data_IF_010000865833
#
_entry.id   IF_010000865833
#
_cell.length_a   1.000
_cell.length_b   1.000
_cell.length_c   1.000
_cell.angle_alpha   90.00
_cell.angle_beta   90.00
_cell.angle_gamma   90.00
#
_symmetry.space_group_name_H-M   'P 1'
#
loop_
_entity.id
_entity.type
_entity.pdbx_description
1 polymer ?
#
# COMPACT_ATOMS: atom_id res chain seq x y z
N UNK A 1 -5.68 9.14 19.88
CA UNK A 1 -6.89 7.57 19.43
C UNK A 1 -7.26 7.75 18.07
N UNK A 2 -7.85 8.70 17.74
CA UNK A 2 -8.38 8.31 16.27
C UNK A 2 -7.07 7.99 14.84
N UNK A 3 -6.24 8.67 15.40
CA UNK A 3 -4.76 8.71 14.37
C UNK A 3 -3.64 7.46 14.67
N UNK A 4 -3.71 7.32 16.03
CA UNK A 4 -2.93 5.73 16.54
C UNK A 4 -3.72 4.69 15.72
N UNK A 5 -5.09 4.44 15.45
CA UNK A 5 -5.94 3.28 15.14
C UNK A 5 -5.57 3.71 13.84
N UNK A 6 -5.66 4.73 13.01
CA UNK A 6 -5.53 4.55 11.40
C UNK A 6 -3.93 4.37 10.72
N UNK A 7 -3.22 5.00 11.77
CA UNK A 7 -1.65 4.66 11.59
C UNK A 7 -1.81 3.03 11.32
N UNK A 8 -2.08 2.48 12.68
CA UNK A 8 -2.01 1.22 12.93
C UNK A 8 -2.67 0.10 11.92
N UNK A 9 -4.07 0.79 11.50
CA UNK A 9 -4.46 -0.03 10.68
C UNK A 9 -4.03 -0.02 9.12
N UNK A 10 -3.11 0.92 8.74
CA UNK A 10 -2.74 0.82 7.94
C UNK A 10 -0.69 0.28 7.71
N UNK A 11 -0.54 0.30 8.60
CA UNK A 11 0.68 -0.77 9.00
C UNK A 11 0.33 -2.01 8.45
N UNK A 12 -0.99 -2.39 9.26
CA UNK A 12 -1.04 -3.64 9.53
C UNK A 12 -1.22 -4.56 7.77
N UNK A 13 -1.62 -3.30 7.54
CA UNK A 13 -2.49 -3.67 6.09
C UNK A 13 -1.31 -3.36 4.74
N UNK A 14 -0.60 -2.60 4.82
CA UNK A 14 0.84 -2.16 4.17
C UNK A 14 1.33 -3.60 4.37
N UNK A 15 1.55 -4.12 5.74
CA UNK A 15 2.31 -5.65 5.91
C UNK A 15 1.72 -6.63 5.23
N UNK A 16 0.26 -6.97 5.17
CA UNK A 16 -0.43 -7.81 4.31
C UNK A 16 -0.21 -7.76 2.80
N UNK A 17 -0.31 -6.44 2.31
CA UNK A 17 -0.02 -5.81 1.11
C UNK A 17 1.43 -6.80 0.51
N UNK A 18 2.65 -6.56 1.51
CA UNK A 18 3.61 -6.98 1.39
C UNK A 18 4.01 -8.54 1.17
N UNK A 19 3.54 -9.08 2.14
CA UNK A 19 3.23 -10.50 1.88
C UNK A 19 2.55 -11.16 1.10
N UNK A 20 1.52 -10.60 0.26
CA UNK A 20 0.87 -10.66 -0.73
C UNK A 20 1.83 -10.58 -1.91
N UNK A 21 2.27 -9.69 -2.11
CA UNK A 21 3.13 -9.13 -3.20
C UNK A 21 4.59 -10.39 -3.36
N UNK A 22 4.78 -10.81 -2.07
CA UNK A 22 6.11 -11.71 -1.85
C UNK A 22 5.26 -13.41 -2.03
N UNK A 23 4.31 -13.34 -1.33
CA UNK A 23 3.32 -14.88 -2.34
C UNK A 23 2.98 -14.45 -3.44
N UNK A 24 2.83 -13.66 -4.60
CA UNK A 24 2.57 -13.52 -5.50
C UNK A 24 4.02 -14.00 -6.50
N UNK A 25 4.86 -12.95 -5.88
CA UNK A 25 6.14 -13.62 -6.72
C UNK A 25 6.64 -15.09 -6.91
N UNK A 26 6.53 -15.26 -5.30
CA UNK A 26 7.06 -16.83 -4.89
C UNK A 26 6.34 -17.71 -5.82
N UNK A 27 4.95 -17.64 -6.35
CA UNK A 27 4.07 -18.48 -7.05
C UNK A 27 4.12 -18.01 -8.43
N UNK A 28 5.16 -17.55 -8.89
CA UNK A 28 5.01 -16.93 -10.77
C UNK A 28 3.38 -16.16 -10.75
N UNK A 29 2.85 -16.09 -10.52
CA UNK A 29 2.05 -15.22 -10.15
C UNK A 29 1.87 -13.39 -10.59
N UNK A 30 2.97 -13.19 -10.27
CA UNK A 30 3.52 -11.65 -10.64
C UNK A 30 3.04 -11.28 -11.94
N UNK A 31 2.48 -11.24 -13.05
CA UNK A 31 1.72 -10.99 -13.91
C UNK A 31 0.21 -11.89 -14.42
N UNK A 32 -0.37 -12.12 -13.58
CA UNK A 32 -1.34 -12.95 -13.85
C UNK A 32 -2.46 -12.21 -14.35
N UNK A 33 -3.11 -11.05 -14.04
CA UNK A 33 -3.38 -9.70 -14.34
C UNK A 33 -3.21 -9.39 -15.77
N UNK A 34 -2.21 -9.68 -16.16
CA UNK A 34 -0.93 -9.13 -17.53
C UNK A 34 -0.84 -7.68 -17.42
N UNK A 35 -0.16 -7.18 -18.37
CA UNK A 35 0.22 -5.83 -18.42
C UNK A 35 -1.16 -4.51 -18.01
N UNK A 36 -1.73 -5.22 -17.93
CA UNK A 36 -3.04 -4.02 -17.96
C UNK A 36 -2.58 -3.59 -16.67
N UNK A 37 -3.23 -2.22 -16.39
CA UNK A 37 -2.92 -1.54 -15.08
C UNK A 37 -3.66 -0.23 -15.21
N UNK A 38 -4.67 0.23 -14.13
CA UNK A 38 -4.89 -0.01 -13.22
C UNK A 38 -6.00 -1.90 -13.30
N UNK A 39 -6.46 -1.55 -14.51
CA UNK A 39 -7.70 -2.96 -14.63
C UNK A 39 -6.36 -4.34 -14.96
N UNK A 40 -7.27 -5.36 -14.17
CA UNK A 40 -6.70 -6.98 -14.24
C UNK A 40 -7.63 -7.65 -15.64
N UNK A 41 -6.56 -7.94 -16.65
CA UNK A 41 -7.16 -8.82 -17.85
C UNK A 41 -8.46 -8.03 -18.60
N UNK A 42 -8.12 -6.77 -18.78
CA UNK A 42 -9.30 -5.68 -18.86
C UNK A 42 -10.56 -5.27 -18.28
N UNK A 43 -10.57 -5.70 -16.96
CA UNK A 43 -11.86 -5.59 -16.46
C UNK A 43 -11.11 -5.15 -15.25
N UNK A 44 -12.27 -4.15 -14.57
CA UNK A 44 -11.98 -3.87 -12.98
C UNK A 44 -11.95 -5.14 -11.86
N UNK A 45 -13.33 -6.14 -12.26
CA UNK A 45 -13.19 -7.32 -11.75
C UNK A 45 -13.23 -8.27 -12.84
N UNK A 46 -11.86 -9.05 -12.46
CA UNK A 46 -11.23 -9.80 -13.82
C UNK A 46 -12.51 -11.12 -13.33
N UNK A 47 -12.83 -11.60 -15.09
CA UNK A 47 -13.78 -12.83 -15.20
C UNK A 47 -13.05 -14.17 -14.33
N UNK A 48 -11.52 -14.36 -14.06
CA UNK A 48 -11.29 -15.49 -13.79
C UNK A 48 -10.77 -15.84 -12.12
N UNK A 49 -11.64 -14.77 -11.72
CA UNK A 49 -10.94 -14.01 -10.08
C UNK A 49 -11.04 -15.34 -9.07
N UNK A 50 -12.15 -16.47 -9.77
CA UNK A 50 -12.64 -17.35 -8.64
C UNK A 50 -12.02 -18.53 -9.32
N UNK A 51 -11.96 -18.77 -10.42
CA UNK A 51 -10.90 -20.00 -11.34
C UNK A 51 -9.78 -20.41 -10.84
N UNK A 52 -9.17 -18.98 -10.88
CA UNK A 52 -7.19 -18.99 -11.23
C UNK A 52 -6.86 -17.91 -10.22
N UNK A 53 -5.92 -18.55 -9.08
CA UNK A 53 -5.68 -18.50 -8.04
C UNK A 53 -4.52 -17.52 -7.74
N UNK A 54 -3.95 -17.46 -9.32
CA UNK A 54 -2.71 -16.49 -9.30
C UNK A 54 -3.62 -14.77 -9.80
N UNK A 55 -4.16 -15.13 -10.95
CA UNK A 55 -5.33 -14.10 -10.83
C UNK A 55 -5.69 -13.63 -9.35
N UNK A 56 -6.49 -14.58 -8.71
CA UNK A 56 -7.05 -14.12 -7.41
C UNK A 56 -6.14 -13.07 -6.65
N UNK A 57 -4.58 -13.68 -6.43
CA UNK A 57 -3.81 -13.39 -5.49
C UNK A 57 -3.13 -11.99 -5.98
N UNK A 58 -2.89 -11.57 -7.42
CA UNK A 58 -2.45 -10.52 -7.87
C UNK A 58 -3.53 -9.54 -7.70
N UNK A 59 -4.56 -9.91 -8.11
CA UNK A 59 -5.95 -8.94 -8.07
C UNK A 59 -5.74 -8.50 -6.28
N UNK A 60 -6.03 -9.54 -5.12
CA UNK A 60 -6.34 -8.98 -4.33
C UNK A 60 -4.36 -8.20 -3.87
N UNK A 61 -3.72 -8.41 -3.82
CA UNK A 61 -2.43 -7.50 -3.59
C UNK A 61 -2.74 -6.22 -4.17
N UNK A 62 -3.28 -5.77 -5.31
CA UNK A 62 -3.53 -4.31 -5.92
C UNK A 62 -4.99 -3.75 -5.19
N UNK A 63 -5.97 -4.66 -4.32
CA UNK A 63 -7.17 -4.30 -3.73
C UNK A 63 -6.44 -3.31 -2.53
N UNK A 64 -5.57 -4.55 -1.75
CA UNK A 64 -5.36 -4.66 -0.21
C UNK A 64 -4.41 -3.28 -1.09
N UNK A 65 -3.46 -2.74 -1.72
CA UNK A 65 -2.24 -1.65 -1.71
C UNK A 65 -3.35 -0.37 -2.03
N UNK A 66 -4.72 -0.65 -2.94
CA UNK A 66 -5.57 0.86 -2.82
C UNK A 66 -5.75 0.95 -1.69
N UNK A 67 -6.57 -0.13 -0.50
CA UNK A 67 -6.89 0.35 0.40
C UNK A 67 -6.22 0.61 1.60
N UNK A 68 -4.63 0.46 1.60
CA UNK A 68 -3.59 1.09 2.26
C UNK A 68 -3.39 2.58 1.89
N UNK A 69 -3.63 2.87 0.48
CA UNK A 69 -3.70 4.32 0.02
C UNK A 69 -4.59 5.05 0.68
N UNK A 70 -5.91 4.66 0.47
CA UNK A 70 -7.05 5.09 1.46
C UNK A 70 -7.06 5.03 2.40
N UNK A 71 -7.09 4.36 3.30
CA UNK A 71 -6.51 4.49 5.10
C UNK A 71 -4.88 5.79 5.47
N UNK A 72 -4.17 5.97 4.47
CA UNK A 72 -3.29 7.10 4.31
C UNK A 72 -3.88 8.44 4.08
N UNK A 73 -4.82 8.35 2.90
CA UNK A 73 -5.27 9.47 2.97
C UNK A 73 -6.41 9.95 3.40
N UNK A 74 -7.28 9.02 4.38
CA UNK A 74 -8.19 9.56 5.54
C UNK A 74 -7.33 9.48 6.66
N UNK A 75 -6.50 9.53 6.81
CA UNK A 75 -4.63 9.47 8.21
C UNK A 75 -4.91 10.94 8.18
N UNK A 76 -4.05 11.61 6.69
CA UNK A 76 -4.03 12.60 6.48
C UNK A 76 -4.97 13.64 6.73
N UNK A 77 -6.27 13.54 6.54
CA UNK A 77 -7.25 14.15 6.06
C UNK A 77 -7.75 14.75 7.95
N UNK A 78 -7.83 13.43 8.60
CA UNK A 78 -8.06 13.84 10.26
C UNK A 78 -6.74 14.01 10.35
N UNK A 79 -6.10 14.55 10.40
CA UNK A 79 -4.58 14.94 11.27
C UNK A 79 -4.77 16.28 10.40
N UNK A 80 -5.06 17.10 9.38
CA UNK A 80 -5.27 18.07 8.42
C UNK A 80 -6.44 18.92 9.47
N UNK A 81 -7.83 17.83 9.38
CA UNK A 81 -8.71 18.81 9.66
C UNK A 81 -8.62 19.42 11.26
N UNK A 82 -8.05 18.84 12.24
CA UNK A 82 -7.83 19.14 13.64
C UNK A 82 -6.68 19.64 13.58
N UNK A 83 -6.68 21.01 14.23
CA UNK A 83 -5.57 22.20 13.99
C UNK A 83 -4.50 22.14 15.27
N UNK A 84 -5.29 21.31 16.64
CA UNK A 84 -4.89 20.51 17.71
C UNK A 84 -3.51 20.04 17.77
N UNK A 85 -3.92 19.10 16.56
CA UNK A 85 -2.65 18.36 16.10
C UNK A 85 -1.52 18.56 16.01
N UNK A 86 0.01 18.18 16.66
CA UNK A 86 0.96 18.33 16.76
C UNK A 86 1.64 18.39 14.87
N UNK A 87 2.26 19.42 14.14
CA UNK A 87 2.56 19.75 13.10
C UNK A 87 3.07 18.35 12.51
N UNK A 88 4.36 17.73 13.52
CA UNK A 88 5.15 16.80 13.11
C UNK A 88 4.17 15.28 12.38
N UNK A 89 2.86 15.31 13.69
CA UNK A 89 2.51 14.05 13.03
C UNK A 89 1.35 14.21 11.52
N UNK A 90 1.13 15.90 11.20
CA UNK A 90 0.63 16.07 9.81
C UNK A 90 1.77 15.98 8.57
N UNK A 91 3.00 16.07 9.33
CA UNK A 91 3.86 15.95 8.30
C UNK A 91 4.37 14.15 7.88
N UNK A 92 3.98 13.59 9.12
CA UNK A 92 4.10 12.16 8.93
C UNK A 92 2.92 11.60 7.74
N UNK A 93 1.97 12.31 8.29
CA UNK A 93 0.73 11.79 7.69
C UNK A 93 0.88 12.29 5.74
N UNK A 94 1.34 13.53 5.82
CA UNK A 94 1.78 13.70 4.21
C UNK A 94 2.66 13.21 3.69
N UNK A 95 4.00 12.77 4.13
CA UNK A 95 5.10 11.78 4.15
C UNK A 95 4.36 10.40 3.29
N UNK A 96 3.74 9.89 3.75
CA UNK A 96 3.12 8.52 3.89
C UNK A 96 2.16 8.47 2.46
N UNK A 97 1.25 9.83 2.15
CA UNK A 97 0.84 9.79 0.81
C UNK A 97 1.32 10.20 -0.15
N UNK A 98 2.51 10.53 -0.06
CA UNK A 98 3.35 10.91 -1.01
C UNK A 98 4.13 9.58 -1.30
N UNK A 99 5.02 8.92 -0.24
CA UNK A 99 5.62 7.84 -0.67
C UNK A 99 4.73 6.83 -1.20
N UNK A 100 3.65 6.58 -0.66
CA UNK A 100 2.63 5.42 -1.10
C UNK A 100 2.11 5.70 -2.33
N UNK A 101 2.00 6.66 -2.97
CA UNK A 101 1.66 7.79 -4.42
C UNK A 101 2.68 7.24 -5.63
N UNK A 102 4.17 7.23 -4.84
CA UNK A 102 5.20 6.68 -5.87
C UNK A 102 4.90 5.24 -5.51
N UNK A 103 4.85 4.32 -4.37
CA UNK A 103 4.55 2.85 -4.16
C UNK A 103 3.78 2.51 -5.52
N UNK A 104 2.26 2.88 -5.77
CA UNK A 104 1.91 2.57 -6.73
C UNK A 104 2.45 2.90 -8.08
N UNK A 105 2.68 4.07 -8.23
CA UNK A 105 3.48 4.38 -9.63
C UNK A 105 4.56 3.40 -10.07
N UNK A 106 5.68 2.82 -9.05
CA UNK A 106 6.43 1.71 -9.06
C UNK A 106 6.15 0.39 -9.39
N UNK A 107 4.88 0.36 -8.79
CA UNK A 107 4.37 -0.96 -9.20
C UNK A 107 3.88 -1.09 -10.11
N UNK A 108 3.30 -0.01 -11.04
CA UNK A 108 2.81 -0.24 -12.25
C UNK A 108 4.08 -0.72 -13.05
N UNK A 109 5.39 0.39 -12.95
CA UNK A 109 6.18 0.17 -13.38
C UNK A 109 7.11 -1.49 -13.33
N UNK A 110 6.70 -2.15 -12.24
CA UNK A 110 7.34 -3.59 -12.12
C UNK A 110 6.40 -4.04 -13.39
N UNK A 111 5.32 -4.05 -13.58
CA UNK A 111 4.16 -4.90 -14.50
C UNK A 111 4.04 -4.13 -15.69
N UNK A 112 4.59 -3.05 -16.14
CA UNK A 112 5.20 -2.86 -17.56
C UNK A 112 5.99 -3.54 -18.06
N UNK A 113 7.18 -3.64 -16.89
CA UNK A 113 8.93 -3.87 -17.75
C UNK A 113 9.08 -5.65 -16.84
N UNK A 114 7.53 -6.50 -16.90
CA UNK A 114 7.64 -7.81 -16.67
C UNK A 114 8.54 -7.72 -15.12
N UNK A 115 8.42 -7.54 -14.38
CA UNK A 115 9.10 -7.88 -13.07
C UNK A 115 10.50 -7.73 -12.88
N UNK A 116 10.85 -6.64 -13.71
CA UNK A 116 12.67 -6.16 -13.62
C UNK A 116 13.13 -5.85 -12.34
N UNK A 117 14.23 -7.11 -12.26
CA UNK A 117 14.58 -7.73 -10.79
C UNK A 117 15.10 -5.91 -10.12
N UNK A 118 15.64 -5.29 -10.49
CA UNK A 118 16.01 -3.87 -9.83
C UNK A 118 14.59 -2.99 -9.79
N UNK A 119 13.58 -2.64 -10.51
CA UNK A 119 12.41 -2.16 -10.49
C UNK A 119 11.86 -2.88 -8.80
N UNK A 120 11.67 -3.96 -9.19
CA UNK A 120 10.98 -4.70 -8.23
C UNK A 120 11.52 -5.04 -6.99
N UNK A 121 12.81 -4.82 -6.85
CA UNK A 121 13.71 -4.64 -5.23
C UNK A 121 13.42 -3.20 -4.94
N UNK A 122 13.26 -2.12 -5.37
CA UNK A 122 13.02 -0.79 -5.44
C UNK A 122 11.67 -0.34 -4.57
N UNK A 123 10.69 -1.30 -5.42
CA UNK A 123 9.44 -1.56 -5.13
C UNK A 123 9.20 -1.93 -3.52
N UNK A 124 9.73 -3.24 -3.20
CA UNK A 124 9.89 -3.68 -2.21
C UNK A 124 10.26 -2.83 -1.05
N UNK A 125 11.65 -2.26 -1.04
CA UNK A 125 12.23 -1.52 0.17
C UNK A 125 11.23 -0.35 0.59
N UNK A 126 11.04 0.45 -0.92
CA UNK A 126 9.82 1.36 -0.41
C UNK A 126 8.73 0.69 0.34
N UNK A 127 8.16 -0.43 -0.05
CA UNK A 127 6.86 -0.60 0.67
C UNK A 127 6.82 -0.79 2.17
N UNK A 128 8.46 -1.61 2.34
CA UNK A 128 9.20 -1.44 4.22
C UNK A 128 8.85 -0.47 4.63
N UNK A 129 9.63 0.94 3.84
CA UNK A 129 9.57 2.22 4.39
C UNK A 129 7.99 2.21 5.20
N UNK A 130 7.15 2.31 4.10
CA UNK A 130 6.05 2.61 4.31
C UNK A 130 5.56 2.16 5.39
N UNK A 131 5.89 0.81 5.95
CA UNK A 131 5.33 0.04 7.61
C UNK A 131 5.86 0.91 8.69
N UNK A 132 7.34 1.14 8.12
CA UNK A 132 8.02 1.71 8.80
C UNK A 132 7.77 3.13 9.48
N UNK A 133 7.36 4.27 8.41
CA UNK A 133 6.81 5.38 8.97
C UNK A 133 5.16 5.10 9.14
N UNK A 134 4.03 3.65 8.85
CA UNK A 134 3.21 4.03 9.58
C UNK A 134 3.49 3.78 10.86
N UNK A 135 3.98 2.87 11.58
CA UNK A 135 4.86 1.89 12.66
C UNK A 135 4.68 3.59 13.53
N UNK A 136 6.19 4.58 13.36
CA UNK A 136 6.23 5.57 13.74
C UNK A 136 5.25 6.43 14.18
N UNK A 137 4.46 6.25 13.29
CA UNK A 137 3.31 7.58 13.23
C UNK A 137 2.38 6.99 13.69
N UNK A 138 1.94 6.15 14.50
CA UNK A 138 1.18 4.89 15.12
C UNK A 138 1.76 5.07 16.66
N UNK A 139 2.86 4.98 16.82
CA UNK A 139 3.33 5.17 18.22
C UNK A 139 3.17 6.79 18.81
N UNK A 140 3.76 7.80 17.70
CA UNK A 140 3.76 9.15 18.19
C UNK A 140 2.70 9.44 18.30
N UNK A 141 1.26 9.00 17.29
CA UNK A 141 0.10 9.81 18.07
C UNK A 141 -0.27 8.97 19.29
N UNK A 142 -0.01 7.66 19.50
CA UNK A 142 -0.42 7.54 20.53
C UNK A 142 0.21 8.24 22.19
N UNK A 143 1.26 7.94 22.56
CA UNK A 143 2.26 9.20 23.29
C UNK A 143 1.77 10.94 23.37
N UNK A 144 1.00 11.30 22.11
CA UNK A 144 0.59 12.68 22.10
C UNK A 144 -1.11 12.61 22.62
N UNK A 145 -1.54 11.23 22.52
CA UNK A 145 -3.02 11.42 22.76
C UNK A 145 -2.97 10.86 24.97
N UNK A 146 -1.96 10.45 25.41
CA UNK A 146 -2.39 10.72 26.89
C UNK A 146 -2.19 11.97 27.18
#
# INVERSE_FOLDING_TARGET
MRLTLTFTLTATLAFLTVSLGSLTRALGAGLACGVDWPFCLGSIIPPMILYDIEVALEYTHRITAYMTFLLALTTLYIAMRDSNIASRIKYIALTMVLIITLQVLIGMLVVKLHIEPLISAIHNIMAILIIVIATIGAVISYYNSL
#
